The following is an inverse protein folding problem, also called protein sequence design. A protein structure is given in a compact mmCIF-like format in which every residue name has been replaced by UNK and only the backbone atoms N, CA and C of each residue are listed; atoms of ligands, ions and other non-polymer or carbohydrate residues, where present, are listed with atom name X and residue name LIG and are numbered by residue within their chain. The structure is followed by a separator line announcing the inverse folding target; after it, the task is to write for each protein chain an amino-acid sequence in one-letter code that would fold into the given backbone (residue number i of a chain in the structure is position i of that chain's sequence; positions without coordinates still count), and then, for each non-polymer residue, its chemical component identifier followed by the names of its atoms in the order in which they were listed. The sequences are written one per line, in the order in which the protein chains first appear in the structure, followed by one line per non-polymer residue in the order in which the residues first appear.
data_IF_767774756001
#
_entry.id   IF_767774756001
#
_cell.length_a   1.000
_cell.length_b   1.000
_cell.length_c   1.000
_cell.angle_alpha   90.00
_cell.angle_beta   90.00
_cell.angle_gamma   90.00
#
_symmetry.space_group_name_H-M   'P 1'
#
loop_
_entity.id
_entity.type
_entity.pdbx_description
1 polymer ?
#
# COMPACT_ATOMS: atom_id res chain seq x y z
N UNK A 1 -4.03 12.38 0.52
CA UNK A 1 -3.80 11.38 0.76
C UNK A 1 -2.35 11.46 1.54
N UNK A 2 -2.84 10.88 3.04
CA UNK A 2 -1.10 11.01 4.13
C UNK A 2 -0.81 9.96 3.96
N UNK A 3 -0.22 8.90 3.16
CA UNK A 3 0.26 7.82 3.17
C UNK A 3 1.98 8.45 2.47
N UNK A 4 3.36 8.00 3.32
CA UNK A 4 4.31 7.50 2.62
C UNK A 4 4.82 8.78 2.09
N UNK A 5 5.69 9.87 3.12
CA UNK A 5 6.81 10.21 2.81
C UNK A 5 7.35 9.66 4.21
N UNK A 6 8.41 8.10 4.10
CA UNK A 6 9.09 7.75 4.90
C UNK A 6 10.33 7.07 3.41
N UNK A 7 11.26 8.49 3.61
CA UNK A 7 12.30 7.60 2.75
C UNK A 7 13.59 7.54 3.57
N UNK A 8 13.31 5.85 2.86
CA UNK A 8 14.05 4.80 3.61
C UNK A 8 13.63 3.94 4.28
N UNK A 9 12.22 3.32 4.52
CA UNK A 9 11.11 2.48 4.87
C UNK A 9 10.76 1.74 3.88
N UNK A 10 11.26 1.65 2.49
CA UNK A 10 10.89 0.50 1.24
C UNK A 10 11.06 -0.82 1.50
N UNK A 11 9.94 -1.35 1.17
CA UNK A 11 9.77 -3.13 1.45
C UNK A 11 10.83 -3.51 0.44
N UNK A 12 11.82 -3.07 -0.45
CA UNK A 12 13.45 -3.01 -0.97
C UNK A 12 14.24 -2.54 -0.04
N UNK A 13 13.83 -2.26 0.84
CA UNK A 13 15.09 -2.43 2.17
C UNK A 13 15.43 -3.49 3.07
N UNK A 14 15.01 -4.72 2.34
CA UNK A 14 15.23 -5.87 3.53
C UNK A 14 16.00 -6.63 2.93
N UNK A 15 16.73 -7.49 4.08
CA UNK A 15 18.12 -8.33 3.53
C UNK A 15 17.18 -9.29 2.86
N UNK A 16 18.09 -10.29 1.80
CA UNK A 16 17.20 -12.05 1.63
C UNK A 16 17.13 -12.82 2.64
N UNK A 17 17.92 -12.50 3.63
CA UNK A 17 17.60 -13.73 4.88
C UNK A 17 16.25 -13.35 5.52
N UNK A 18 16.21 -11.80 5.68
CA UNK A 18 15.07 -11.47 6.34
C UNK A 18 13.61 -11.30 5.74
N UNK A 19 13.44 -11.22 4.25
CA UNK A 19 12.66 -12.01 3.84
C UNK A 19 12.13 -13.16 3.19
N UNK A 20 13.15 -14.14 2.94
CA UNK A 20 13.31 -15.81 3.37
C UNK A 20 12.63 -15.97 4.88
N UNK A 21 12.86 -15.19 5.77
CA UNK A 21 12.02 -15.52 6.71
C UNK A 21 10.58 -15.22 7.20
N UNK A 22 10.23 -14.03 6.36
CA UNK A 22 8.54 -13.47 6.25
C UNK A 22 7.90 -13.88 5.10
N UNK A 23 8.78 -14.83 3.72
CA UNK A 23 7.78 -15.02 2.91
C UNK A 23 6.63 -15.80 3.43
N UNK A 24 7.03 -17.04 3.90
CA UNK A 24 6.01 -17.89 4.49
C UNK A 24 4.82 -17.79 5.09
N UNK A 25 4.99 -16.45 5.88
CA UNK A 25 3.75 -15.87 6.55
C UNK A 25 2.74 -14.50 5.78
N UNK A 26 3.28 -14.77 4.53
CA UNK A 26 2.84 -13.24 3.51
C UNK A 26 1.53 -13.55 2.68
N UNK A 27 0.89 -12.85 3.20
CA UNK A 27 -0.48 -13.11 2.02
C UNK A 27 -0.32 -12.17 0.75
N UNK A 28 -1.17 -12.31 -0.39
CA UNK A 28 -0.97 -11.62 -1.20
C UNK A 28 -2.01 -10.10 -0.69
N UNK A 29 -1.23 -9.03 -1.15
CA UNK A 29 -1.55 -7.83 -1.19
C UNK A 29 -2.71 -7.67 -1.73
N UNK A 30 -3.92 -7.67 -1.37
CA UNK A 30 -5.45 -7.42 -2.23
C UNK A 30 -6.35 -6.25 -1.90
N UNK A 31 -6.91 -5.78 -3.33
CA UNK A 31 -7.73 -4.39 -3.08
C UNK A 31 -9.24 -4.61 -3.57
N UNK A 32 -10.13 -4.77 -2.84
CA UNK A 32 -11.53 -4.26 -3.45
C UNK A 32 -12.13 -3.24 -3.67
N UNK A 33 -12.17 -2.98 -5.04
CA UNK A 33 -12.53 -1.05 -5.09
C UNK A 33 -14.53 -1.51 -5.99
N UNK A 34 -14.98 -0.80 -5.12
CA UNK A 34 -16.20 -0.66 -5.86
C UNK A 34 -16.35 1.14 -6.59
N UNK A 35 -17.19 1.19 -7.38
CA UNK A 35 -16.85 2.33 -8.23
C UNK A 35 -18.31 2.87 -8.79
N UNK A 36 -18.95 4.00 -8.84
CA UNK A 36 -19.89 4.55 -9.98
C UNK A 36 -19.53 5.82 -10.15
N UNK A 37 -20.05 5.92 -11.32
CA UNK A 37 -19.73 7.10 -12.41
C UNK A 37 -20.60 7.71 -13.40
N UNK A 38 -20.96 8.93 -13.20
CA UNK A 38 -21.73 9.29 -14.50
C UNK A 38 -21.18 10.70 -15.02
N UNK A 39 -22.08 10.31 -16.59
CA UNK A 39 -21.24 11.57 -17.34
C UNK A 39 -22.16 12.24 -17.91
N UNK A 40 -22.15 13.00 -18.48
CA UNK A 40 -23.49 13.93 -19.12
C UNK A 40 -22.83 14.58 -20.49
N UNK A 41 -23.07 15.12 -21.32
CA UNK A 41 -21.91 15.30 -22.33
C UNK A 41 -23.32 16.54 -23.76
N UNK A 42 -23.26 17.57 -23.98
CA UNK A 42 -23.73 18.25 -24.67
C UNK A 42 -23.19 19.31 -25.97
N UNK A 43 -23.71 19.90 -26.85
CA UNK A 43 -22.49 20.67 -27.06
C UNK A 43 -22.56 21.96 -26.43
N UNK A 44 -22.59 22.39 -25.38
CA UNK A 44 -22.71 23.94 -24.48
C UNK A 44 -22.00 23.30 -23.21
N UNK A 45 -21.59 21.89 -22.96
CA UNK A 45 -21.35 21.86 -21.14
C UNK A 45 -21.27 20.41 -21.34
N UNK A 46 -20.02 19.86 -20.62
CA UNK A 46 -19.59 18.47 -20.21
C UNK A 46 -19.51 18.47 -18.72
N UNK A 47 -19.87 17.35 -18.38
CA UNK A 47 -20.11 17.11 -16.59
C UNK A 47 -19.72 15.81 -16.63
N UNK A 48 -18.81 15.35 -15.40
CA UNK A 48 -18.91 13.86 -14.77
C UNK A 48 -18.48 14.08 -13.12
N UNK A 49 -18.99 13.06 -12.81
CA UNK A 49 -18.86 12.65 -11.39
C UNK A 49 -18.83 11.68 -11.19
N UNK A 50 -17.33 10.86 -10.28
CA UNK A 50 -17.38 9.21 -9.71
C UNK A 50 -17.21 9.82 -7.99
N UNK A 51 -18.00 8.73 -7.56
CA UNK A 51 -17.73 8.06 -6.38
C UNK A 51 -16.97 7.04 -6.27
N UNK A 52 -15.97 6.49 -5.55
CA UNK A 52 -15.22 5.12 -5.33
C UNK A 52 -15.23 4.51 -3.90
N UNK A 53 -14.99 3.62 -3.14
CA UNK A 53 -14.77 2.68 -2.17
C UNK A 53 -14.20 2.24 -2.33
N UNK A 54 -12.88 1.72 -1.79
CA UNK A 54 -11.90 0.99 -1.70
C UNK A 54 -11.50 0.63 -0.83
N UNK A 55 -11.52 -1.00 -0.18
CA UNK A 55 -10.95 -1.81 0.84
C UNK A 55 -9.90 -2.33 0.04
N UNK A 56 -8.89 -2.06 0.96
CA UNK A 56 -7.36 -2.70 1.12
C UNK A 56 -7.15 -4.16 2.40
N UNK A 57 -6.90 -4.82 1.83
CA UNK A 57 -6.57 -6.24 2.76
C UNK A 57 -5.29 -6.45 2.40
N UNK A 58 -4.63 -7.16 3.29
CA UNK A 58 -3.22 -7.57 3.63
C UNK A 58 -2.05 -6.78 2.78
N UNK A 59 -2.09 -5.21 2.85
CA UNK A 59 -1.26 -4.47 3.01
C UNK A 59 0.24 -4.60 3.38
N UNK A 60 1.11 -5.24 2.85
CA UNK A 60 1.96 -4.83 3.12
C UNK A 60 2.69 -3.78 3.72
N UNK A 61 3.37 -4.19 5.07
CA UNK A 61 3.65 -2.79 5.85
C UNK A 61 5.51 -3.11 6.18
N UNK A 62 6.19 -2.02 5.84
CA UNK A 62 7.62 -2.42 6.32
C UNK A 62 8.28 -2.10 7.68
N UNK A 63 8.59 -3.05 8.68
CA UNK A 63 8.74 -2.06 10.04
C UNK A 63 10.42 -2.50 10.42
N UNK A 64 10.82 -1.75 11.03
CA UNK A 64 12.40 -1.78 12.12
C UNK A 64 12.11 -2.59 13.17
N UNK A 65 12.36 -3.59 13.60
CA UNK A 65 12.57 -3.84 14.78
C UNK A 65 12.96 -3.35 15.61
N UNK A 66 13.97 -2.92 15.53
CA UNK A 66 15.37 -1.70 15.72
C UNK A 66 14.66 -0.90 16.54
N UNK A 67 15.54 -0.49 17.49
CA UNK A 67 15.63 1.39 18.11
C UNK A 67 16.22 2.03 16.92
N UNK A 68 15.46 3.55 16.93
CA UNK A 68 16.26 4.12 15.50
C UNK A 68 17.47 4.20 15.37
N UNK A 69 18.49 4.03 16.04
CA UNK A 69 19.82 4.45 16.26
C UNK A 69 20.44 3.13 15.77
N UNK A 70 19.92 1.82 15.83
CA UNK A 70 20.04 0.73 15.75
C UNK A 70 19.86 0.09 14.85
N UNK A 71 20.82 0.10 13.21
CA UNK A 71 20.12 -0.54 12.32
C UNK A 71 20.38 -2.08 12.00
N UNK A 72 18.79 -2.37 11.37
CA UNK A 72 18.53 -3.29 11.10
C UNK A 72 17.60 -3.54 10.11
N UNK A 73 17.70 -5.16 9.67
CA UNK A 73 17.19 -5.92 7.94
C UNK A 73 15.55 -5.25 8.40
N UNK A 74 14.77 -4.33 7.89
CA UNK A 74 13.59 -4.48 7.51
C UNK A 74 12.59 -5.76 7.83
N UNK A 75 11.28 -5.79 8.51
CA UNK A 75 10.39 -7.01 8.03
C UNK A 75 9.04 -6.39 7.51
N UNK A 76 8.60 -6.85 6.94
CA UNK A 76 7.66 -7.14 6.33
C UNK A 76 6.31 -7.75 6.67
N UNK A 77 5.50 -7.26 6.42
CA UNK A 77 3.86 -7.54 7.38
C UNK A 77 2.74 -7.75 6.96
N UNK A 78 1.48 -7.96 6.53
CA UNK A 78 0.30 -8.18 6.29
C UNK A 78 -0.30 -7.39 7.14
N UNK A 79 -1.35 -5.94 7.01
CA UNK A 79 -2.01 -4.96 7.74
C UNK A 79 -3.40 -5.05 7.47
#
# INVERSE_FOLDING_TARGET
SKNIAAFGFTPFGTSQAAFDRSRSTLEPEESQTVQVGYRVQDAQFQLSADAYFTKFSNRLLTTSPCTAVQTCAAILSNV
#
